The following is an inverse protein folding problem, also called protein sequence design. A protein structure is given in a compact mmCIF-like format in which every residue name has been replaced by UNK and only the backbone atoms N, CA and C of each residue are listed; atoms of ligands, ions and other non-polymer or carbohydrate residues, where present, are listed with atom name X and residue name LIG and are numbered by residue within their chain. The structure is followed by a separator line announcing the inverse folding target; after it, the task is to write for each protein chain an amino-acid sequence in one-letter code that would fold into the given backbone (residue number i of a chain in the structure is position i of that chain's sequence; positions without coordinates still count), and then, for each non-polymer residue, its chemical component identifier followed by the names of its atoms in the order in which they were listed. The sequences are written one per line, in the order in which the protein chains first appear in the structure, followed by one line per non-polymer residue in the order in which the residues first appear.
data_IF_460433723909
#
_entry.id   IF_460433723909
#
_cell.length_a   1.000
_cell.length_b   1.000
_cell.length_c   1.000
_cell.angle_alpha   90.00
_cell.angle_beta   90.00
_cell.angle_gamma   90.00
#
_symmetry.space_group_name_H-M   'P 1'
#
loop_
_entity.id
_entity.type
_entity.pdbx_description
1 polymer ?
#
# COMPACT_ATOMS: atom_id res chain seq x y z
N UNK A 1 5.44 18.56 34.77
CA UNK A 1 5.46 17.32 33.44
C UNK A 1 5.69 18.12 31.97
N UNK A 2 7.13 18.04 31.70
CA UNK A 2 7.55 18.32 30.20
C UNK A 2 6.41 17.42 29.22
N UNK A 3 5.75 17.82 28.59
CA UNK A 3 5.18 16.64 27.29
C UNK A 3 6.54 17.34 26.58
N UNK A 4 7.41 16.10 26.05
CA UNK A 4 8.16 16.60 25.24
C UNK A 4 7.73 15.90 23.41
N UNK A 5 6.94 17.43 23.07
CA UNK A 5 6.15 17.15 21.56
C UNK A 5 7.85 16.91 20.68
N UNK A 6 8.22 15.76 20.96
CA UNK A 6 9.10 15.69 19.46
C UNK A 6 8.14 15.37 18.52
N UNK A 7 8.99 16.68 17.41
CA UNK A 7 8.29 16.95 16.17
C UNK A 7 7.82 15.48 15.37
N UNK A 8 6.61 15.31 15.28
CA UNK A 8 6.22 14.59 14.63
C UNK A 8 6.65 14.58 13.35
N UNK A 9 7.39 13.85 12.62
CA UNK A 9 8.07 13.80 11.18
C UNK A 9 7.32 13.28 10.25
N UNK A 10 6.53 13.84 9.83
CA UNK A 10 6.20 13.02 8.54
C UNK A 10 6.87 12.54 7.17
N UNK A 11 7.15 11.46 6.86
CA UNK A 11 7.88 10.94 5.90
C UNK A 11 6.91 9.85 4.59
N UNK A 12 8.09 9.72 3.94
CA UNK A 12 7.11 9.32 2.57
C UNK A 12 7.35 7.89 2.66
N UNK A 13 6.21 6.35 2.34
CA UNK A 13 6.85 5.87 2.32
C UNK A 13 5.96 5.18 0.86
N UNK A 14 6.83 3.89 0.10
CA UNK A 14 6.14 3.31 -1.08
C UNK A 14 5.83 1.61 -0.72
N UNK A 15 4.57 1.05 -1.18
CA UNK A 15 3.99 -0.02 -1.00
C UNK A 15 3.49 -0.51 -2.17
N UNK A 16 3.96 -1.77 -2.39
CA UNK A 16 3.56 -2.22 -4.04
C UNK A 16 2.29 -3.00 -3.15
N UNK A 17 1.26 -3.05 -4.12
CA UNK A 17 0.27 -3.85 -4.16
C UNK A 17 -0.05 -3.85 -5.14
N UNK A 18 -0.99 -5.19 -5.19
CA UNK A 18 -1.75 -6.11 -6.29
C UNK A 18 -2.88 -6.93 -5.69
N UNK A 19 -3.69 -6.85 -6.30
CA UNK A 19 -4.84 -8.00 -6.11
C UNK A 19 -4.65 -9.57 -6.20
N UNK A 20 -4.15 -10.26 -5.15
CA UNK A 20 -3.96 -11.50 -5.24
C UNK A 20 -4.71 -12.57 -5.97
N UNK A 21 -6.21 -12.09 -5.67
CA UNK A 21 -7.28 -12.84 -5.94
C UNK A 21 -7.73 -12.70 -7.88
N UNK A 22 -7.74 -11.37 -8.19
CA UNK A 22 -7.09 -10.95 -9.48
C UNK A 22 -6.43 -11.92 -10.31
N UNK A 23 -5.11 -11.82 -9.81
CA UNK A 23 -4.01 -12.70 -10.39
C UNK A 23 -4.39 -13.94 -10.35
N UNK A 24 -4.86 -14.44 -9.03
CA UNK A 24 -4.86 -16.04 -9.45
C UNK A 24 -6.12 -16.08 -10.14
N UNK A 25 -7.29 -15.59 -10.77
CA UNK A 25 -8.14 -15.60 -12.01
C UNK A 25 -7.60 -15.59 -13.38
N UNK A 26 -6.66 -14.37 -13.02
CA UNK A 26 -6.16 -14.42 -14.67
C UNK A 26 -4.81 -15.23 -14.84
N UNK A 27 -4.34 -15.70 -13.78
CA UNK A 27 -3.04 -16.71 -14.10
C UNK A 27 -3.91 -18.26 -14.72
N UNK A 28 -4.87 -18.73 -13.99
CA UNK A 28 -5.82 -19.55 -14.12
C UNK A 28 -6.58 -19.33 -14.93
N UNK A 29 -6.56 -18.53 -16.30
CA UNK A 29 -7.76 -18.20 -17.22
C UNK A 29 -8.69 -17.95 -17.09
N UNK A 30 -9.16 -17.81 -15.53
CA UNK A 30 -10.94 -17.63 -14.99
C UNK A 30 -11.30 -16.30 -15.41
N UNK A 31 -12.56 -16.26 -15.47
CA UNK A 31 -13.18 -14.78 -15.32
C UNK A 31 -13.41 -14.05 -14.26
N UNK A 32 -12.65 -12.66 -14.43
CA UNK A 32 -12.64 -12.20 -13.34
C UNK A 32 -13.61 -11.69 -13.04
N UNK A 33 -13.81 -12.33 -11.52
CA UNK A 33 -15.58 -11.49 -10.56
C UNK A 33 -15.05 -10.96 -9.51
N UNK A 34 -14.01 -10.74 -9.39
CA UNK A 34 -13.52 -9.51 -8.12
C UNK A 34 -14.12 -7.89 -8.32
N UNK A 35 -14.58 -7.32 -9.48
CA UNK A 35 -15.00 -6.20 -9.30
C UNK A 35 -13.59 -5.29 -9.76
N UNK A 36 -12.37 -5.54 -9.59
CA UNK A 36 -11.46 -4.94 -10.14
C UNK A 36 -11.03 -5.14 -11.22
N UNK A 37 -10.35 -4.10 -12.13
CA UNK A 37 -9.98 -4.58 -13.49
C UNK A 37 -8.32 -5.42 -13.46
N UNK A 38 -8.57 -6.59 -14.53
CA UNK A 38 -7.78 -6.99 -14.43
C UNK A 38 -6.04 -7.09 -13.91
N UNK A 39 -5.36 -5.36 -14.56
CA UNK A 39 -4.06 -4.68 -13.89
C UNK A 39 -4.48 -4.56 -12.79
N UNK A 40 -4.79 -4.95 -11.76
CA UNK A 40 -4.50 -5.32 -10.62
C UNK A 40 -4.26 -6.92 -10.10
N UNK A 41 -4.26 -7.54 -11.03
CA UNK A 41 -2.96 -8.89 -11.02
C UNK A 41 -1.55 -8.27 -11.15
N UNK A 42 -1.36 -7.43 -11.41
CA UNK A 42 -0.03 -6.57 -11.60
C UNK A 42 0.20 -6.17 -10.29
N UNK A 43 1.58 -6.05 -9.73
CA UNK A 43 2.14 -5.10 -8.58
C UNK A 43 2.30 -3.52 -9.06
N UNK A 44 1.96 -2.83 -8.27
CA UNK A 44 2.42 -1.06 -8.41
C UNK A 44 2.35 -0.69 -7.31
N UNK A 45 3.39 0.51 -7.51
CA UNK A 45 3.70 1.29 -6.66
C UNK A 45 2.97 1.92 -6.23
N UNK A 46 2.61 2.40 -4.39
CA UNK A 46 1.62 3.60 -3.92
C UNK A 46 2.53 4.34 -3.02
N UNK A 47 2.46 5.61 -3.02
CA UNK A 47 2.77 6.05 -1.95
C UNK A 47 1.79 6.59 -1.07
N UNK A 48 3.06 6.79 0.68
CA UNK A 48 1.68 7.21 1.15
C UNK A 48 2.66 7.90 2.13
N UNK A 49 1.79 8.76 2.63
CA UNK A 49 2.55 10.23 3.97
C UNK A 49 2.28 9.38 5.26
N UNK A 50 2.81 9.13 6.40
CA UNK A 50 3.03 8.35 7.27
C UNK A 50 3.91 9.01 8.23
N UNK A 51 3.71 8.75 9.44
CA UNK A 51 4.72 8.71 10.84
C UNK A 51 5.70 8.02 11.15
N UNK A 52 5.09 6.79 10.36
CA UNK A 52 6.34 5.27 10.97
C UNK A 52 5.31 4.59 10.10
N UNK A 53 6.43 3.44 9.82
CA UNK A 53 6.04 1.99 8.93
C UNK A 53 4.64 1.44 9.38
N UNK A 54 4.76 1.78 10.53
CA UNK A 54 3.39 0.65 10.73
C UNK A 54 2.07 1.47 10.28
N UNK A 55 2.18 2.86 10.68
CA UNK A 55 1.02 4.14 10.36
C UNK A 55 0.68 3.56 8.52
N UNK A 56 1.68 3.62 7.89
CA UNK A 56 1.80 3.48 6.62
C UNK A 56 1.26 2.28 6.48
N UNK A 57 1.22 0.89 6.68
CA UNK A 57 0.89 -0.03 6.37
C UNK A 57 -0.48 -0.17 7.00
N UNK A 58 -0.79 0.39 7.73
CA UNK A 58 -2.57 0.72 8.67
C UNK A 58 -3.47 1.70 7.05
N UNK A 59 -2.56 2.49 6.72
CA UNK A 59 -2.83 3.76 5.85
C UNK A 59 -3.26 2.71 4.50
N UNK A 60 -2.78 2.02 3.63
CA UNK A 60 -2.10 1.05 2.88
C UNK A 60 -3.34 -0.07 3.44
N UNK A 61 -3.49 -1.06 4.20
CA UNK A 61 -4.66 -1.55 4.41
C UNK A 61 -6.16 -1.44 4.51
N UNK A 62 -5.85 0.40 4.67
CA UNK A 62 -7.22 0.98 4.82
C UNK A 62 -8.26 1.17 3.39
N UNK A 63 -6.97 1.63 2.41
CA UNK A 63 -7.51 2.05 0.70
C UNK A 63 -7.30 0.59 0.39
N UNK A 64 -6.52 -0.35 0.43
CA UNK A 64 -6.37 -1.71 -0.26
C UNK A 64 -6.43 -2.71 0.61
N UNK A 65 -7.88 -2.98 1.32
CA UNK A 65 -8.10 -3.78 2.54
C UNK A 65 -8.16 -5.36 1.78
N UNK A 66 -7.28 -6.13 2.85
CA UNK A 66 -6.97 -7.66 2.69
C UNK A 66 -8.54 -8.49 2.52
N UNK A 67 -9.52 -8.41 2.99
CA UNK A 67 -10.45 -8.83 2.75
C UNK A 67 -11.15 -8.72 1.11
N UNK A 68 -10.80 -7.41 0.55
CA UNK A 68 -11.17 -7.59 -0.89
C UNK A 68 -10.03 -7.87 -1.93
N UNK A 69 -8.66 -9.09 -1.14
CA UNK A 69 -8.07 -9.55 -1.87
C UNK A 69 -6.56 -8.84 -2.10
N UNK A 70 -6.48 -7.10 -1.45
CA UNK A 70 -5.16 -6.47 -2.50
C UNK A 70 -4.36 -7.47 -0.86
N UNK A 71 -2.97 -6.99 -1.38
CA UNK A 71 -2.03 -7.44 -0.46
C UNK A 71 -0.95 -6.00 -1.03
N UNK A 72 -0.03 -5.84 -0.11
CA UNK A 72 0.62 -4.87 0.01
C UNK A 72 2.59 -5.66 0.58
N UNK A 73 3.04 -5.56 0.01
CA UNK A 73 4.65 -6.04 -0.29
C UNK A 73 5.18 -4.42 -0.68
N UNK A 74 6.40 -5.41 0.11
CA UNK A 74 8.02 -4.41 -0.12
C UNK A 74 7.35 -2.99 0.54
N UNK A 75 6.81 -2.67 1.82
CA UNK A 75 6.55 -1.40 1.80
C UNK A 75 7.93 -0.85 2.91
N UNK A 76 8.36 0.00 1.93
CA UNK A 76 10.01 0.44 2.51
C UNK A 76 9.60 2.47 2.56
N UNK A 77 10.56 2.85 3.70
CA UNK A 77 10.26 4.29 3.91
C UNK A 77 11.45 5.19 2.31
N UNK A 78 10.84 6.06 1.89
CA UNK A 78 11.58 6.65 0.84
C UNK A 78 11.71 8.19 0.64
N UNK A 79 12.85 8.92 0.06
CA UNK A 79 13.18 9.89 0.61
C UNK A 79 12.41 11.09 0.30
N UNK A 80 11.88 12.15 0.77
CA UNK A 80 10.98 13.23 -0.30
C UNK A 80 10.88 13.21 -1.58
N UNK A 81 9.95 12.59 -1.76
CA UNK A 81 10.46 12.66 -3.77
C UNK A 81 10.14 14.09 -4.34
N UNK A 82 9.71 15.32 -3.19
CA UNK A 82 9.49 16.64 -3.42
C UNK A 82 9.96 17.68 -2.75
N UNK A 83 11.56 17.17 -2.76
CA UNK A 83 12.49 17.68 -1.56
C UNK A 83 13.25 18.78 -3.15
N UNK A 84 13.77 19.70 -2.90
CA UNK A 84 14.32 20.79 -3.95
C UNK A 84 15.72 20.44 -4.19
#
# INVERSE_FOLDING_TARGET
MHRDYSKIRIKYFEGRIYNARVRELVDSGQYNDTGFADAWAEGRFVEVRATSLVEAMRLLQRDYPEDAGFKVTDLIEIPDPYAP
#
